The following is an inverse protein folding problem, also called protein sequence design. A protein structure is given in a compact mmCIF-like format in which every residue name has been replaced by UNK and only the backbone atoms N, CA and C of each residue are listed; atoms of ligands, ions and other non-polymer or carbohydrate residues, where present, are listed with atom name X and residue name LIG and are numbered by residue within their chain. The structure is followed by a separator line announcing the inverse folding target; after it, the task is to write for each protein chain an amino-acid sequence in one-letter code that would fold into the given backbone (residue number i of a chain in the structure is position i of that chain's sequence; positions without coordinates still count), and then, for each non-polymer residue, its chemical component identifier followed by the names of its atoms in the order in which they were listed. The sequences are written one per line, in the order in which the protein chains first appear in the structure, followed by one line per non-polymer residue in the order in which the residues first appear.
data_IF_195726977499
#
_entry.id   IF_195726977499
#
_cell.length_a   1.000
_cell.length_b   1.000
_cell.length_c   1.000
_cell.angle_alpha   90.00
_cell.angle_beta   90.00
_cell.angle_gamma   90.00
#
_symmetry.space_group_name_H-M   'P 1'
#
loop_
_entity.id
_entity.type
_entity.pdbx_description
1 polymer ?
#
# COMPACT_ATOMS: atom_id res chain seq x y z
N UNK A 1 -27.73 -25.52 16.30
CA UNK A 1 -26.54 -25.55 15.12
C UNK A 1 -26.13 -24.69 14.02
N UNK A 2 -27.50 -24.18 13.28
CA UNK A 2 -27.86 -23.77 12.06
C UNK A 2 -26.94 -22.01 12.48
N UNK A 3 -27.15 -21.38 13.81
CA UNK A 3 -26.51 -20.00 13.90
C UNK A 3 -25.11 -19.74 14.12
N UNK A 4 -24.44 -21.33 14.56
CA UNK A 4 -22.74 -21.11 14.61
C UNK A 4 -22.64 -21.03 13.05
N UNK A 5 -22.84 -22.09 12.56
CA UNK A 5 -22.36 -22.14 10.92
C UNK A 5 -22.24 -20.78 10.34
N UNK A 6 -23.39 -20.28 10.29
CA UNK A 6 -23.67 -18.53 10.00
C UNK A 6 -22.70 -17.73 10.49
N UNK A 7 -21.66 -17.39 11.50
CA UNK A 7 -21.50 -17.01 12.06
C UNK A 7 -19.64 -17.38 11.75
N UNK A 8 -19.46 -18.79 11.82
CA UNK A 8 -18.22 -19.12 11.10
C UNK A 8 -18.09 -18.87 9.58
N UNK A 9 -19.21 -19.04 9.16
CA UNK A 9 -18.92 -18.46 7.21
C UNK A 9 -19.03 -17.15 7.28
N UNK A 10 -19.44 -15.77 7.85
CA UNK A 10 -19.37 -14.68 8.23
C UNK A 10 -17.75 -14.31 8.48
N UNK A 11 -17.23 -15.00 9.35
CA UNK A 11 -15.50 -15.12 9.62
C UNK A 11 -14.96 -15.16 8.64
N UNK A 12 -15.01 -16.24 7.94
CA UNK A 12 -14.35 -16.99 6.83
C UNK A 12 -14.25 -16.45 5.60
N UNK A 13 -15.55 -15.58 5.30
CA UNK A 13 -15.65 -14.84 3.97
C UNK A 13 -14.70 -13.42 4.44
N UNK A 14 -14.44 -12.63 5.53
CA UNK A 14 -13.87 -11.43 5.70
C UNK A 14 -12.46 -12.19 5.93
N UNK A 15 -12.41 -12.43 7.11
CA UNK A 15 -10.58 -13.39 6.31
C UNK A 15 -10.16 -13.66 5.15
N UNK A 16 -11.09 -14.56 4.43
CA UNK A 16 -10.23 -14.81 2.69
C UNK A 16 -10.43 -13.46 2.04
N UNK A 17 -11.26 -12.23 2.41
CA UNK A 17 -11.46 -10.85 2.02
C UNK A 17 -10.06 -10.07 2.34
N UNK A 18 -9.61 -10.86 3.60
CA UNK A 18 -9.09 -9.69 4.34
C UNK A 18 -7.92 -10.14 3.62
N UNK A 19 -7.51 -11.01 3.03
CA UNK A 19 -6.15 -11.62 2.52
C UNK A 19 -6.25 -11.22 0.99
N UNK A 20 -7.41 -11.46 0.00
CA UNK A 20 -7.50 -11.59 -1.09
C UNK A 20 -7.13 -10.07 -2.12
N UNK A 21 -8.01 -9.07 -0.79
CA UNK A 21 -7.74 -8.01 -1.69
C UNK A 21 -6.24 -7.20 -1.88
N UNK A 22 -5.58 -7.43 -0.59
CA UNK A 22 -4.33 -6.39 -0.72
C UNK A 22 -3.11 -7.51 -1.67
N UNK A 23 -3.43 -8.81 -1.72
CA UNK A 23 -3.06 -10.00 -2.54
C UNK A 23 -3.28 -9.27 -4.47
N UNK A 24 -4.59 -9.11 -4.44
CA UNK A 24 -4.99 -9.30 -6.00
C UNK A 24 -4.23 -7.49 -6.54
N UNK A 25 -4.58 -6.68 -5.06
CA UNK A 25 -4.05 -4.97 -5.66
C UNK A 25 -1.99 -5.43 -5.80
N UNK A 26 -1.46 -5.45 -5.10
CA UNK A 26 0.05 -6.10 -4.86
C UNK A 26 0.21 -7.04 -6.87
N UNK A 27 -0.54 -7.83 -7.12
CA UNK A 27 -0.74 -8.33 -8.19
C UNK A 27 -0.98 -7.19 -9.68
N UNK A 28 -2.16 -6.76 -9.27
CA UNK A 28 -2.24 -5.85 -10.09
C UNK A 28 -1.61 -4.65 -10.44
N UNK A 29 -0.63 -4.33 -9.11
CA UNK A 29 0.24 -3.38 -9.51
C UNK A 29 1.41 -3.63 -10.56
N UNK A 30 1.99 -4.79 -10.87
CA UNK A 30 2.18 -5.37 -11.80
C UNK A 30 2.12 -5.04 -13.22
N UNK A 31 0.78 -5.34 -13.22
CA UNK A 31 0.28 -5.68 -14.86
C UNK A 31 -0.40 -4.09 -14.97
N UNK A 32 -1.24 -3.44 -14.11
CA UNK A 32 -1.87 -2.03 -14.30
C UNK A 32 -1.44 -0.66 -14.24
N UNK A 33 -0.47 -0.91 -13.32
CA UNK A 33 0.43 0.51 -13.00
C UNK A 33 1.37 0.74 -14.66
N UNK A 34 2.07 -0.06 -15.02
CA UNK A 34 2.41 0.32 -16.70
C UNK A 34 1.06 1.28 -17.09
N UNK A 35 0.20 1.20 -17.17
CA UNK A 35 -0.60 1.90 -17.69
C UNK A 35 -1.51 3.11 -17.32
N UNK A 36 -1.24 3.23 -16.14
CA UNK A 36 -1.60 4.58 -15.17
C UNK A 36 -0.33 5.64 -14.62
N UNK A 37 0.92 5.31 -14.73
CA UNK A 37 1.31 6.20 -14.74
C UNK A 37 1.81 7.59 -14.82
N UNK A 38 1.60 8.64 -14.17
CA UNK A 38 1.75 9.82 -14.90
C UNK A 38 2.93 10.71 -14.78
N UNK A 39 3.75 10.34 -16.11
CA UNK A 39 4.90 10.44 -16.09
C UNK A 39 5.82 9.05 -15.55
N UNK A 40 7.05 9.69 -15.05
CA UNK A 40 7.46 8.62 -13.98
C UNK A 40 6.63 8.23 -12.66
N UNK A 41 5.86 9.43 -12.23
CA UNK A 41 5.19 9.06 -10.76
C UNK A 41 4.44 7.89 -11.24
N UNK A 42 4.53 6.48 -10.32
CA UNK A 42 4.48 4.89 -10.18
C UNK A 42 3.53 4.72 -8.67
N UNK A 43 1.87 5.21 -8.55
CA UNK A 43 1.04 5.25 -6.97
C UNK A 43 1.40 3.71 -6.94
N UNK A 44 1.74 2.81 -6.15
CA UNK A 44 1.38 2.13 -5.33
C UNK A 44 0.01 1.11 -4.90
N UNK A 45 -0.66 0.53 -5.66
CA UNK A 45 -1.74 -0.19 -5.70
C UNK A 45 -2.08 -0.78 -4.27
N UNK A 46 -1.44 -1.29 -3.43
CA UNK A 46 -1.38 -1.70 -1.87
C UNK A 46 -1.76 -0.52 -1.02
N UNK A 47 -1.15 -0.05 -1.28
CA UNK A 47 -1.52 1.49 0.07
C UNK A 47 -2.35 2.38 -0.57
N UNK A 48 -2.74 2.32 -1.64
CA UNK A 48 -4.32 3.14 -2.26
C UNK A 48 -5.05 2.41 -1.80
N UNK A 49 -5.35 1.21 -1.88
CA UNK A 49 -6.58 0.15 -1.17
C UNK A 49 -6.23 0.04 0.60
N UNK A 50 -5.33 0.20 1.05
CA UNK A 50 -5.14 -0.44 2.41
C UNK A 50 -5.50 1.02 2.97
N UNK A 51 -4.84 2.34 1.96
CA UNK A 51 -4.94 3.67 2.83
C UNK A 51 -7.18 4.04 2.83
N UNK A 52 -7.25 4.22 1.84
CA UNK A 52 -8.71 3.87 1.43
C UNK A 52 -9.51 3.13 2.40
N UNK A 53 -9.03 1.38 2.77
CA UNK A 53 -9.51 1.24 3.81
C UNK A 53 -9.21 1.79 5.01
N UNK A 54 -8.06 2.76 5.92
CA UNK A 54 -8.17 2.89 6.58
C UNK A 54 -9.23 4.12 6.69
N UNK A 55 -9.30 4.92 6.30
CA UNK A 55 -10.17 5.95 5.81
C UNK A 55 -11.43 5.37 6.22
N UNK A 56 -12.32 4.44 5.54
CA UNK A 56 -13.27 3.67 5.83
C UNK A 56 -13.77 3.13 7.04
N UNK A 57 -12.76 2.26 7.73
CA UNK A 57 -13.01 0.98 8.60
C UNK A 57 -11.58 1.24 9.57
N UNK A 58 -11.04 2.09 9.54
CA UNK A 58 -9.87 2.36 10.77
C UNK A 58 -8.38 1.82 10.03
N UNK A 59 -7.70 1.76 11.43
CA UNK A 59 -6.20 1.18 10.84
C UNK A 59 -5.69 -0.81 11.52
N UNK A 60 -7.11 -0.72 12.32
CA UNK A 60 -7.09 -2.04 12.79
C UNK A 60 -6.67 -3.38 11.76
N UNK A 61 -7.43 -2.85 10.46
CA UNK A 61 -7.69 -4.18 9.27
C UNK A 61 -6.81 -3.48 8.04
N UNK A 62 -6.60 -2.46 8.05
CA UNK A 62 -5.63 -1.64 6.84
C UNK A 62 -4.70 -1.81 7.49
N UNK A 63 -3.81 -1.71 8.44
CA UNK A 63 -2.22 -1.63 8.86
C UNK A 63 -1.99 -3.22 8.21
N UNK A 64 -2.81 -4.18 8.34
CA UNK A 64 -2.71 -5.95 8.15
C UNK A 64 -2.47 -5.68 6.84
N UNK A 65 -3.42 -5.27 5.58
CA UNK A 65 -3.56 -4.69 4.37
C UNK A 65 -2.15 -4.23 3.67
N UNK A 66 -1.87 -3.61 4.37
CA UNK A 66 -1.01 -2.54 3.98
C UNK A 66 0.82 -3.65 4.29
N UNK A 67 0.28 -4.41 5.39
CA UNK A 67 1.69 -5.10 5.32
C UNK A 67 1.71 -5.95 4.66
N UNK A 68 0.53 -7.00 4.29
CA UNK A 68 0.49 -8.17 3.45
C UNK A 68 0.65 -7.56 1.79
N UNK A 69 -0.48 -6.36 1.56
CA UNK A 69 0.17 -6.03 0.40
C UNK A 69 1.87 -5.56 -0.28
N UNK A 70 2.52 -4.86 1.47
CA UNK A 70 3.76 -4.25 0.40
C UNK A 70 4.38 -5.91 0.91
N UNK A 71 4.45 -6.66 1.75
CA UNK A 71 5.15 -7.79 1.18
C UNK A 71 5.23 -8.75 -0.16
N UNK A 72 4.06 -8.66 -0.73
CA UNK A 72 3.70 -9.31 -1.77
C UNK A 72 3.82 -7.95 -2.60
N UNK A 73 4.32 -7.11 -2.75
CA UNK A 73 4.45 -6.10 -3.87
C UNK A 73 6.64 -6.50 -3.11
N UNK A 74 7.24 -6.28 -2.51
CA UNK A 74 8.85 -6.60 -2.70
C UNK A 74 8.76 -8.10 -3.05
N UNK A 75 7.93 -9.20 -2.80
CA UNK A 75 8.46 -10.54 -3.28
C UNK A 75 8.08 -10.02 -5.05
N UNK A 76 7.05 -9.84 -5.31
CA UNK A 76 7.25 -8.93 -7.05
C UNK A 76 8.03 -7.90 -7.83
N UNK A 77 8.76 -7.64 -6.66
CA UNK A 77 9.34 -5.90 -7.45
C UNK A 77 10.58 -6.58 -7.58
N UNK A 78 12.03 -7.78 -6.90
CA UNK A 78 13.01 -7.69 -6.55
C UNK A 78 13.41 -6.90 -5.78
N UNK A 79 12.84 -5.89 -4.61
CA UNK A 79 13.70 -5.27 -4.25
C UNK A 79 13.91 -5.96 -3.05
N UNK A 80 14.50 -5.43 -1.74
CA UNK A 80 14.73 -5.83 -0.43
C UNK A 80 13.32 -6.76 0.08
N UNK A 81 13.42 -7.59 0.72
CA UNK A 81 12.18 -8.17 1.04
C UNK A 81 11.88 -7.33 2.82
N UNK A 82 10.45 -6.79 2.70
CA UNK A 82 10.11 -6.21 3.59
C UNK A 82 9.79 -4.99 4.12
N UNK A 83 10.84 -3.68 2.42
CA UNK A 83 11.14 -2.51 2.83
C UNK A 83 9.56 -1.90 2.14
N UNK A 84 8.94 -2.36 1.59
CA UNK A 84 7.32 -1.52 1.06
C UNK A 84 6.21 -2.61 1.99
N UNK A 85 6.65 -3.45 2.56
CA UNK A 85 5.57 -3.80 3.81
C UNK A 85 5.92 -2.83 5.01
N UNK A 86 7.39 -2.97 5.40
CA UNK A 86 7.70 -1.48 6.59
C UNK A 86 7.51 -0.11 6.31
N UNK A 87 7.37 -0.02 4.89
CA UNK A 87 7.52 2.17 4.48
C UNK A 87 5.84 1.90 4.56
N UNK A 88 5.04 1.15 4.44
CA UNK A 88 3.50 1.34 4.26
C UNK A 88 2.97 1.09 5.87
N UNK A 89 3.30 0.72 7.01
CA UNK A 89 2.65 0.54 8.14
C UNK A 89 2.10 1.84 8.86
N UNK A 90 3.60 2.83 8.65
CA UNK A 90 3.47 3.77 9.51
C UNK A 90 2.48 4.85 8.55
N UNK A 91 2.43 5.30 7.49
CA UNK A 91 0.92 6.23 6.91
C UNK A 91 -0.25 5.85 7.13
N UNK A 92 -0.41 4.24 6.73
CA UNK A 92 -1.69 3.77 6.68
C UNK A 92 -2.08 3.67 7.80
N UNK A 93 -1.65 3.45 9.11
CA UNK A 93 -1.85 3.72 10.38
C UNK A 93 -2.18 5.10 10.63
N UNK A 94 -1.73 6.01 10.57
CA UNK A 94 -1.66 7.41 10.49
C UNK A 94 -2.51 7.74 10.39
N UNK A 95 -3.64 7.35 8.95
CA UNK A 95 -4.97 7.65 8.75
C UNK A 95 -6.01 6.88 9.64
N UNK A 96 -5.38 5.68 9.96
CA UNK A 96 -6.83 5.12 11.04
C UNK A 96 -7.08 5.22 12.46
N UNK A 97 -5.66 6.05 13.08
CA UNK A 97 -5.94 6.23 14.30
C UNK A 97 -6.94 7.96 14.64
N UNK A 98 -6.92 8.24 13.49
CA UNK A 98 -8.52 9.28 13.12
C UNK A 98 -9.76 9.22 14.42
N UNK A 99 -9.84 10.12 15.12
CA UNK A 99 -10.69 9.49 16.48
C UNK A 99 -12.05 9.03 15.81
N UNK A 100 -12.60 7.83 16.16
CA UNK A 100 -13.97 7.11 15.44
C UNK A 100 -15.05 8.23 16.16
N UNK A 101 -14.84 9.17 17.15
CA UNK A 101 -15.78 10.39 17.40
C UNK A 101 -16.50 10.94 16.55
N UNK A 102 -15.75 11.21 15.37
CA UNK A 102 -15.89 12.26 14.26
C UNK A 102 -16.82 10.84 13.32
N UNK A 103 -18.39 10.99 13.47
CA UNK A 103 -19.30 10.04 12.71
C UNK A 103 -19.52 10.54 11.53
N UNK A 104 -18.87 11.63 11.09
CA UNK A 104 -19.03 12.37 9.54
C UNK A 104 -18.51 11.67 8.65
N UNK A 105 -19.12 11.31 7.88
CA UNK A 105 -18.35 10.64 6.85
C UNK A 105 -17.15 11.27 6.28
N UNK A 106 -16.20 11.11 5.97
CA UNK A 106 -15.12 12.10 5.65
C UNK A 106 -15.42 12.03 3.88
N UNK A 107 -14.70 13.36 4.04
CA UNK A 107 -15.51 14.08 2.11
C UNK A 107 -14.92 13.18 1.12
N UNK A 108 -15.22 12.59 0.06
CA UNK A 108 -13.94 12.08 -0.71
C UNK A 108 -12.83 12.46 -0.77
N UNK A 109 -12.85 13.92 -1.12
CA UNK A 109 -11.85 14.77 -1.46
C UNK A 109 -11.07 14.71 -0.53
N UNK A 110 -11.08 14.91 0.99
CA UNK A 110 -10.50 14.60 1.70
C UNK A 110 -9.99 13.19 2.04
N UNK A 111 -10.83 12.16 1.95
CA UNK A 111 -9.69 10.58 1.96
C UNK A 111 -8.63 10.62 0.74
N UNK A 112 -9.33 11.10 -0.42
CA UNK A 112 -7.97 10.73 -1.40
C UNK A 112 -7.06 11.83 -1.33
N UNK A 113 -7.15 12.86 -0.57
CA UNK A 113 -5.65 13.48 -0.14
C UNK A 113 -4.87 12.91 0.96
N UNK A 114 -5.55 12.37 2.20
CA UNK A 114 -4.91 11.74 2.87
C UNK A 114 -4.30 10.33 2.36
N UNK A 115 -5.00 10.02 1.67
CA UNK A 115 -4.36 8.76 0.62
C UNK A 115 -3.11 8.61 -0.32
N UNK A 116 -3.23 9.97 -0.51
CA UNK A 116 -2.00 11.04 -1.66
C UNK A 116 -1.07 10.93 -0.57
N UNK A 117 -1.49 11.72 0.91
CA UNK A 117 -0.23 12.23 1.28
C UNK A 117 0.37 10.95 2.27
N UNK A 118 -0.44 9.85 2.21
CA UNK A 118 0.01 8.62 3.01
C UNK A 118 0.89 7.82 1.77
N UNK A 119 0.47 7.38 0.36
CA UNK A 119 1.10 6.90 -0.68
C UNK A 119 3.10 8.09 -0.78
N UNK A 120 2.44 9.57 -0.99
CA UNK A 120 3.95 10.05 -0.88
C UNK A 120 4.89 9.98 0.44
N UNK A 121 4.42 9.67 1.33
CA UNK A 121 4.75 9.43 3.00
C UNK A 121 5.65 8.13 3.07
N UNK A 122 4.93 6.92 2.25
CA UNK A 122 5.73 5.36 2.37
C UNK A 122 6.46 5.34 1.13
N UNK A 123 6.62 5.99 -0.09
CA UNK A 123 7.82 6.39 -0.96
C UNK A 123 8.48 6.42 -0.18
N UNK A 124 8.40 7.96 0.36
CA UNK A 124 9.82 8.33 1.07
C UNK A 124 10.83 7.61 2.05
N UNK A 125 9.79 6.54 2.63
CA UNK A 125 10.20 5.71 3.52
C UNK A 125 11.14 4.45 3.03
N UNK A 126 10.45 4.16 2.01
CA UNK A 126 10.58 2.80 1.16
C UNK A 126 11.93 3.55 0.64
N UNK A 127 12.23 4.80 -0.34
CA UNK A 127 14.07 5.11 -0.25
C UNK A 127 14.50 5.12 0.53
N UNK A 128 14.14 5.84 1.88
CA UNK A 128 15.11 5.78 3.01
C UNK A 128 15.47 4.19 3.18
N UNK A 129 14.78 3.09 3.59
CA UNK A 129 15.25 2.14 3.59
C UNK A 129 16.13 1.60 2.57
N UNK A 130 15.78 1.76 1.82
CA UNK A 130 17.03 1.35 -0.01
C UNK A 130 18.34 1.67 0.34
N UNK A 131 18.19 2.88 0.62
CA UNK A 131 19.46 3.90 1.10
C UNK A 131 20.35 2.89 1.91
N UNK A 132 19.31 2.67 2.98
CA UNK A 132 20.06 2.42 4.43
C UNK A 132 20.38 0.71 4.15
N UNK A 133 19.99 0.19 3.22
CA UNK A 133 20.16 -1.32 2.94
C UNK A 133 21.23 -1.84 2.29
N UNK A 134 21.68 -0.18 1.36
CA UNK A 134 23.12 -0.57 0.96
C UNK A 134 22.84 -0.96 -0.90
N UNK A 135 21.46 -0.91 -1.41
CA UNK A 135 21.33 -1.19 -2.36
C UNK A 135 21.50 -0.29 -3.13
N UNK A 136 22.16 -0.50 -4.52
CA UNK A 136 21.99 0.73 -5.57
C UNK A 136 21.02 0.84 -6.37
N UNK A 137 20.24 2.40 -5.61
CA UNK A 137 19.18 2.49 -6.32
C UNK A 137 19.33 2.68 -7.94
N UNK A 138 18.43 1.51 -8.95
CA UNK A 138 19.23 1.75 -10.20
C UNK A 138 19.29 3.39 -10.64
N UNK A 139 20.53 3.71 -10.89
CA UNK A 139 20.53 4.94 -11.05
C UNK A 139 20.03 5.33 -12.36
N UNK A 140 19.39 5.97 -12.84
CA UNK A 140 18.92 6.56 -14.12
C UNK A 140 20.14 6.43 -15.19
N UNK A 141 19.50 5.59 -16.19
CA UNK A 141 20.43 5.16 -17.17
C UNK A 141 20.11 6.26 -17.92
N UNK A 142 21.37 6.73 -18.78
CA UNK A 142 21.29 7.98 -19.46
C UNK A 142 21.28 9.63 -18.93
N UNK A 143 22.33 9.86 -18.66
CA UNK A 143 23.00 10.92 -18.97
C UNK A 143 24.52 11.53 -18.81
N UNK A 144 24.97 10.32 -18.78
CA UNK A 144 26.78 11.08 -18.38
C UNK A 144 27.27 9.85 -19.71
N UNK A 145 26.92 8.69 -20.41
CA UNK A 145 27.55 7.72 -21.00
C UNK A 145 27.30 8.50 -22.74
N UNK A 146 26.35 9.41 -23.13
CA UNK A 146 26.28 10.05 -24.03
C UNK A 146 26.72 11.13 -24.75
N UNK A 147 27.52 11.90 -24.00
CA UNK A 147 28.20 12.97 -24.33
C UNK A 147 29.75 12.63 -23.94
N UNK A 148 30.30 11.57 -24.45
CA UNK A 148 31.60 11.39 -24.83
C UNK A 148 31.97 10.63 -25.85
N UNK A 149 31.06 10.92 -26.72
CA UNK A 149 31.45 9.77 -28.35
C UNK A 149 31.70 11.52 -29.50
#
# INVERSE_FOLDING_TARGET
MAAAAWSREGGTVRFALGVLIPLAAALMQGTVVPLVAIGDARPSLPILVAGSWAVAAGAREAVWWAFLGGLATDLLSGGPLGAFALASLPPVAAIGVRDRGLQRATPVLVGALLVGIAALFALLLYVGIVVAAGQPIASVPLAVGAAAG
#
